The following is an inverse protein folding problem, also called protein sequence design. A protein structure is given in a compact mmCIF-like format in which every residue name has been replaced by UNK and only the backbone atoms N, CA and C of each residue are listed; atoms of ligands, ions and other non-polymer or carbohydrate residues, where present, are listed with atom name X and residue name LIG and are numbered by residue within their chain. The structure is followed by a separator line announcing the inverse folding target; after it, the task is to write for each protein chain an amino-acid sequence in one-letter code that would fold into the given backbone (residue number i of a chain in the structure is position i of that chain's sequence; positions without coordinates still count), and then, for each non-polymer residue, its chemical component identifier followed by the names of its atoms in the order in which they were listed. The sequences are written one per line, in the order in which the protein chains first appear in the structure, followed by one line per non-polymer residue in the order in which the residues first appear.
data_IF_881992053514
#
_entry.id   IF_881992053514
#
_cell.length_a   1.000
_cell.length_b   1.000
_cell.length_c   1.000
_cell.angle_alpha   90.00
_cell.angle_beta   90.00
_cell.angle_gamma   90.00
#
_symmetry.space_group_name_H-M   'P 1'
#
loop_
_entity.id
_entity.type
_entity.pdbx_description
1 polymer ?
#
# COMPACT_ATOMS: atom_id res chain seq x y z
N UNK A 1 4.39 -13.00 3.07
CA UNK A 1 3.66 -12.09 3.59
C UNK A 1 2.41 -12.44 2.73
N UNK A 2 1.31 -11.45 3.28
CA UNK A 2 0.03 -11.10 2.43
C UNK A 2 0.33 -10.10 1.25
N UNK A 3 0.59 -10.31 0.34
CA UNK A 3 0.32 -8.44 -0.49
C UNK A 3 -0.71 -7.89 -1.26
N UNK A 4 -0.51 -6.35 -0.52
CA UNK A 4 -1.52 -5.50 -0.94
C UNK A 4 -2.92 -6.07 -0.31
N UNK A 5 -3.16 -5.79 1.01
CA UNK A 5 -4.66 -6.26 1.36
C UNK A 5 -5.54 -4.94 1.11
N UNK A 6 -5.95 -5.40 0.14
CA UNK A 6 -7.10 -4.39 -0.38
C UNK A 6 -8.27 -4.63 -1.08
N UNK A 7 -9.03 -3.27 -1.60
CA UNK A 7 -10.86 -3.94 -2.12
C UNK A 7 -10.37 -2.70 -2.83
N UNK A 8 -10.74 -2.38 -3.90
CA UNK A 8 -11.20 -1.61 -5.04
C UNK A 8 -12.72 -0.92 -4.31
N UNK A 9 -12.36 0.53 -4.27
CA UNK A 9 -13.91 1.01 -3.65
C UNK A 9 -15.06 0.79 -4.17
N UNK A 10 -15.22 0.34 -6.18
CA UNK A 10 -15.99 0.29 -6.57
C UNK A 10 -16.46 -1.04 -6.72
N UNK A 11 -15.96 -2.38 -6.12
CA UNK A 11 -16.21 -3.62 -5.80
C UNK A 11 -17.47 -3.75 -4.61
N UNK A 12 -17.66 -4.96 -4.13
CA UNK A 12 -18.78 -5.14 -3.06
C UNK A 12 -20.33 -5.27 -3.73
N UNK A 13 -20.35 -6.24 -5.45
CA UNK A 13 -21.64 -6.30 -5.55
C UNK A 13 -21.40 -8.20 -5.55
N UNK A 14 -20.59 -8.70 -5.37
CA UNK A 14 -21.02 -10.24 -5.33
C UNK A 14 -21.75 -11.06 -4.09
N UNK A 15 -22.52 -12.20 -4.47
CA UNK A 15 -23.00 -12.44 -3.24
C UNK A 15 -22.40 -13.26 -2.34
N UNK A 16 -21.30 -13.34 -2.24
CA UNK A 16 -20.43 -13.45 -1.12
C UNK A 16 -20.13 -12.02 0.16
N UNK A 17 -20.06 -11.23 -0.80
CA UNK A 17 -20.22 -9.56 -0.15
C UNK A 17 -21.24 -9.24 0.57
N UNK A 18 -22.72 -9.12 -0.46
CA UNK A 18 -23.87 -9.14 0.23
C UNK A 18 -24.33 -10.11 1.43
N UNK A 19 -23.79 -11.43 1.41
CA UNK A 19 -23.87 -12.26 2.50
C UNK A 19 -22.96 -11.64 4.13
N UNK A 20 -21.90 -11.30 3.53
CA UNK A 20 -20.90 -10.73 4.71
C UNK A 20 -21.62 -9.58 5.28
N UNK A 21 -22.03 -8.32 4.20
CA UNK A 21 -23.19 -7.48 4.38
C UNK A 21 -23.78 -7.69 5.65
N UNK A 22 -24.87 -8.59 4.92
CA UNK A 22 -26.43 -9.02 6.51
C UNK A 22 -25.58 -9.13 7.50
N UNK A 23 -24.62 -10.17 7.42
CA UNK A 23 -23.87 -10.78 8.67
C UNK A 23 -23.44 -9.63 9.57
N UNK A 24 -22.94 -8.59 9.13
CA UNK A 24 -21.58 -7.50 9.99
C UNK A 24 -23.16 -6.37 10.13
N UNK A 25 -24.49 -5.89 9.50
CA UNK A 25 -25.12 -4.78 9.41
C UNK A 25 -26.06 -5.68 10.15
N UNK A 26 -26.92 -6.46 9.93
CA UNK A 26 -28.31 -7.10 10.30
C UNK A 26 -29.26 -6.62 9.42
N UNK A 27 -29.13 -6.04 8.42
CA UNK A 27 -29.39 -5.62 7.57
C UNK A 27 -29.49 -5.98 5.83
N UNK A 28 -30.71 -6.11 4.96
CA UNK A 28 -30.22 -6.28 3.89
C UNK A 28 -29.04 -5.45 2.75
N UNK A 29 -27.95 -5.61 2.01
CA UNK A 29 -27.07 -5.34 1.14
C UNK A 29 -27.59 -3.90 0.72
N UNK A 30 -26.87 -2.74 0.50
CA UNK A 30 -27.48 -1.31 -0.04
C UNK A 30 -26.28 -1.07 -1.42
N UNK A 31 -27.04 -1.00 -2.47
CA UNK A 31 -25.78 -0.91 -3.25
C UNK A 31 -25.18 0.54 -2.80
N UNK A 32 -23.59 0.25 -3.14
CA UNK A 32 -23.11 1.54 -2.74
C UNK A 32 -23.35 2.62 -3.22
N UNK A 33 -23.60 2.89 -4.82
CA UNK A 33 -23.57 3.67 -6.21
C UNK A 33 -24.99 4.44 -5.56
N UNK A 34 -25.63 4.31 -4.67
CA UNK A 34 -26.96 4.79 -4.61
C UNK A 34 -26.59 6.02 -3.54
N UNK A 35 -25.79 6.04 -2.78
CA UNK A 35 -25.91 7.12 -1.80
C UNK A 35 -24.47 7.42 -1.15
N UNK A 36 -23.70 8.30 -0.46
CA UNK A 36 -22.70 8.26 0.17
C UNK A 36 -22.36 7.10 1.34
N UNK A 37 -23.59 7.51 1.74
CA UNK A 37 -23.98 6.31 3.34
C UNK A 37 -23.58 5.14 2.76
N UNK A 38 -24.11 4.52 1.74
CA UNK A 38 -24.00 3.33 1.24
C UNK A 38 -22.19 3.01 1.08
N UNK A 39 -21.95 4.22 0.03
CA UNK A 39 -20.19 3.83 0.27
C UNK A 39 -19.63 3.79 1.29
N UNK A 40 -19.77 4.49 2.32
CA UNK A 40 -19.02 4.73 3.26
C UNK A 40 -19.40 3.09 4.43
N UNK A 41 -20.36 2.21 4.17
CA UNK A 41 -20.48 1.56 4.85
C UNK A 41 -19.99 -0.19 4.24
N UNK A 42 -20.23 0.37 2.63
CA UNK A 42 -19.63 -0.93 1.90
C UNK A 42 -17.73 -0.98 2.06
N UNK A 43 -17.34 0.08 1.94
CA UNK A 43 -15.81 0.61 2.28
C UNK A 43 -15.51 0.07 3.79
N UNK A 44 -16.57 0.37 4.71
CA UNK A 44 -16.32 0.20 5.90
C UNK A 44 -16.06 -1.71 5.98
N UNK A 45 -16.88 -2.11 5.62
CA UNK A 45 -17.28 -3.45 5.43
C UNK A 45 -15.69 -4.23 4.87
N UNK A 46 -15.41 -3.93 3.69
CA UNK A 46 -14.08 -3.89 2.93
C UNK A 46 -12.96 -4.14 3.93
N UNK A 47 -12.84 -2.75 4.60
CA UNK A 47 -11.42 -2.78 5.45
C UNK A 47 -11.66 -3.33 6.72
N UNK A 48 -12.71 -4.21 7.10
CA UNK A 48 -13.20 -4.98 8.29
C UNK A 48 -12.64 -6.41 7.66
N UNK A 49 -12.99 -6.43 6.39
CA UNK A 49 -13.19 -8.31 5.71
C UNK A 49 -11.52 -8.63 5.53
N UNK A 50 -10.49 -8.02 5.44
CA UNK A 50 -9.26 -7.67 5.28
C UNK A 50 -8.01 -8.00 6.55
N UNK A 51 -9.15 -6.77 7.58
CA UNK A 51 -8.32 -6.89 8.86
C UNK A 51 -8.61 -8.25 9.38
N UNK A 52 -9.53 -8.39 9.62
CA UNK A 52 -9.90 -10.57 9.73
C UNK A 52 -9.14 -11.36 9.51
N UNK A 53 -9.41 -11.31 8.06
CA UNK A 53 -8.72 -11.95 7.27
C UNK A 53 -6.67 -12.38 7.11
N UNK A 54 -6.31 -11.11 7.24
CA UNK A 54 -4.76 -10.99 7.70
C UNK A 54 -4.90 -11.38 9.48
N UNK A 55 -5.67 -11.06 10.49
CA UNK A 55 -5.11 -11.66 11.72
C UNK A 55 -5.62 -13.03 11.78
N UNK A 56 -6.73 -13.48 11.22
CA UNK A 56 -6.51 -15.03 11.18
C UNK A 56 -5.54 -15.90 10.23
N UNK A 57 -5.23 -15.47 9.05
CA UNK A 57 -4.24 -15.87 8.60
C UNK A 57 -2.60 -15.53 9.03
N UNK A 58 -2.26 -15.12 9.41
CA UNK A 58 -1.31 -14.62 10.17
C UNK A 58 -1.00 -15.13 11.73
N UNK A 59 -2.51 -15.22 12.26
CA UNK A 59 -2.03 -15.91 13.78
C UNK A 59 -2.01 -17.21 13.37
N UNK A 60 -2.30 -18.01 12.52
CA UNK A 60 -2.92 -19.49 12.42
C UNK A 60 -1.04 -19.78 11.67
N UNK A 61 -0.76 -18.95 10.58
CA UNK A 61 0.73 -19.28 10.40
C UNK A 61 1.74 -19.25 11.79
N UNK A 62 1.49 -18.37 12.71
CA UNK A 62 2.85 -18.20 13.46
C UNK A 62 2.34 -19.19 14.55
N UNK A 63 0.97 -19.53 15.16
CA UNK A 63 0.41 -21.00 15.86
C UNK A 63 1.21 -22.24 14.94
N UNK A 64 1.47 -22.44 13.73
CA UNK A 64 1.41 -23.90 12.78
C UNK A 64 3.13 -23.56 13.11
N UNK A 65 3.64 -22.54 13.06
CA UNK A 65 4.95 -22.04 12.62
C UNK A 65 5.94 -23.22 14.11
N UNK A 66 5.03 -22.44 15.62
CA UNK A 66 5.45 -22.65 16.48
C UNK A 66 5.01 -24.25 17.09
N UNK A 67 4.01 -24.74 16.19
CA UNK A 67 4.01 -26.30 16.50
C UNK A 67 4.72 -27.13 15.70
N UNK A 68 6.02 -26.61 14.91
CA UNK A 68 6.62 -27.31 14.09
C UNK A 68 8.53 -26.69 14.91
N UNK A 69 8.12 -26.09 15.82
CA UNK A 69 9.51 -25.07 16.07
C UNK A 69 9.95 -24.43 15.60
N UNK A 70 9.22 -23.43 14.72
CA UNK A 70 9.53 -22.38 13.63
C UNK A 70 9.34 -21.42 14.42
N UNK A 71 9.95 -20.30 14.19
CA UNK A 71 9.73 -18.66 14.66
C UNK A 71 8.74 -17.91 13.13
N UNK A 72 7.95 -17.95 12.73
CA UNK A 72 7.34 -17.36 11.96
C UNK A 72 6.97 -15.69 11.83
N UNK A 73 7.48 -14.93 11.33
CA UNK A 73 7.14 -13.97 11.21
C UNK A 73 6.36 -13.67 9.90
N UNK A 74 5.26 -12.51 9.93
CA UNK A 74 4.76 -12.05 9.54
C UNK A 74 4.42 -10.58 8.66
N UNK A 75 4.74 -10.48 7.50
CA UNK A 75 5.00 -8.84 6.79
C UNK A 75 3.99 -9.05 6.18
N UNK A 76 3.63 -7.56 6.07
CA UNK A 76 2.37 -6.85 5.02
C UNK A 76 3.38 -5.53 3.89
N UNK A 77 3.24 -6.24 2.73
CA UNK A 77 3.50 -5.14 1.73
C UNK A 77 2.30 -4.48 1.30
N UNK A 78 2.52 -3.46 1.73
CA UNK A 78 1.48 -2.03 1.09
C UNK A 78 1.94 -1.25 0.25
N UNK A 79 0.90 -0.69 -0.27
CA UNK A 79 1.19 0.55 -1.46
C UNK A 79 1.11 1.94 -0.01
N UNK A 80 1.42 3.20 -0.47
CA UNK A 80 1.19 4.82 0.27
C UNK A 80 -0.01 4.72 0.22
N UNK A 81 -0.62 5.49 1.41
CA UNK A 81 -1.60 5.84 2.11
C UNK A 81 -2.37 6.92 0.71
N UNK A 82 -1.57 7.55 -0.15
CA UNK A 82 -1.33 8.45 -0.92
C UNK A 82 -1.82 7.98 -2.46
N UNK A 83 -1.11 6.58 -2.48
CA UNK A 83 -1.65 5.27 -4.04
C UNK A 83 -3.20 5.50 -3.57
N UNK A 84 -3.73 4.30 -2.35
CA UNK A 84 -4.60 3.88 -2.14
C UNK A 84 -5.65 5.30 -2.10
N UNK A 85 -5.41 6.11 -1.89
CA UNK A 85 -6.35 7.39 -2.24
C UNK A 85 -6.98 7.73 -3.51
N UNK A 86 -5.60 7.66 -4.32
CA UNK A 86 -5.62 8.17 -5.79
C UNK A 86 -6.60 6.88 -6.68
N UNK A 87 -5.97 5.80 -6.32
CA UNK A 87 -6.97 4.84 -6.51
C UNK A 87 -8.22 4.26 -6.25
N UNK A 88 -8.42 4.55 -5.25
CA UNK A 88 -9.84 4.37 -4.80
C UNK A 88 -9.75 3.18 -4.08
N UNK A 89 -8.82 2.72 -3.43
CA UNK A 89 -8.89 1.13 -3.03
C UNK A 89 -9.21 1.19 -1.40
N UNK A 90 -9.61 0.53 -0.72
CA UNK A 90 -9.77 0.22 0.74
C UNK A 90 -8.86 -0.93 1.05
N UNK A 91 -8.40 -0.24 1.91
CA UNK A 91 -7.21 -1.38 3.09
C UNK A 91 -6.94 -0.96 4.27
N UNK A 92 -7.18 -1.75 4.85
CA UNK A 92 -7.19 -1.62 6.70
C UNK A 92 -5.77 -1.24 7.74
N UNK A 93 -4.83 -0.61 6.28
CA UNK A 93 -3.35 -0.03 6.70
C UNK A 93 -3.48 0.72 7.55
N UNK A 94 -4.25 1.61 8.16
CA UNK A 94 -4.61 2.65 9.47
C UNK A 94 -4.52 1.69 10.94
N UNK A 95 -4.73 0.61 10.78
CA UNK A 95 -5.09 -0.68 11.75
C UNK A 95 -4.57 -2.10 11.69
N UNK A 96 -3.30 -1.65 11.08
CA UNK A 96 -2.43 -2.86 10.80
C UNK A 96 -1.65 -2.77 11.76
N UNK A 97 -1.28 -1.54 12.44
CA UNK A 97 -0.28 -1.38 13.79
C UNK A 97 -1.16 -1.88 15.08
N UNK A 98 -2.46 -2.03 15.15
CA UNK A 98 -3.15 -3.00 16.00
C UNK A 98 -2.89 -4.20 16.02
N UNK A 99 -2.64 -4.84 15.13
CA UNK A 99 -2.71 -6.15 14.71
C UNK A 99 -1.60 -6.80 15.36
N UNK A 100 -1.98 -7.48 16.64
CA UNK A 100 -0.57 -8.19 17.12
C UNK A 100 0.46 -9.53 16.36
N UNK A 101 -0.38 -9.84 15.14
CA UNK A 101 0.49 -10.85 14.57
C UNK A 101 1.37 -10.37 13.42
N UNK A 102 1.67 -9.07 13.52
CA UNK A 102 2.15 -8.21 12.22
C UNK A 102 3.36 -8.19 12.86
N UNK A 103 4.61 -8.67 12.17
CA UNK A 103 5.71 -8.46 12.76
C UNK A 103 6.56 -7.05 11.96
N UNK A 104 6.35 -6.73 10.83
CA UNK A 104 6.33 -5.83 10.09
C UNK A 104 5.85 -5.08 9.09
N UNK A 105 6.38 -4.51 8.36
CA UNK A 105 5.61 -3.54 6.79
C UNK A 105 6.72 -3.49 5.72
N UNK A 106 5.96 -4.02 4.93
CA UNK A 106 7.27 -3.57 3.18
C UNK A 106 5.97 -2.52 2.77
N UNK A 107 6.89 -1.41 3.17
CA UNK A 107 6.07 0.15 2.49
C UNK A 107 6.37 0.14 1.20
N UNK A 108 5.49 0.03 -0.05
CA UNK A 108 5.57 0.88 -0.81
C UNK A 108 5.79 2.24 -1.44
N UNK A 109 7.16 2.90 -1.66
CA UNK A 109 6.81 4.16 -2.43
C UNK A 109 7.11 4.23 -3.73
N UNK A 110 5.77 4.41 -3.95
CA UNK A 110 5.54 4.27 -5.63
C UNK A 110 4.94 5.61 -6.03
N UNK A 111 6.18 6.01 -6.85
CA UNK A 111 6.35 7.68 -7.23
C UNK A 111 5.62 7.35 -8.68
N UNK A 112 5.22 6.78 -8.93
CA UNK A 112 4.75 6.62 -10.87
C UNK A 112 3.37 6.97 -10.97
N UNK A 113 2.89 8.05 -10.08
CA UNK A 113 1.68 8.18 -10.32
C UNK A 113 2.36 10.32 -10.12
N UNK A 114 2.90 10.16 -10.02
CA UNK A 114 3.54 11.88 -9.79
C UNK A 114 3.94 12.43 -11.02
N UNK A 115 4.41 11.01 -12.28
CA UNK A 115 5.06 11.32 -13.53
C UNK A 115 4.47 12.12 -14.10
N UNK A 116 2.81 12.15 -14.46
CA UNK A 116 2.02 12.94 -14.97
C UNK A 116 2.36 13.83 -14.56
N UNK A 117 2.57 15.54 -15.18
CA UNK A 117 2.45 16.71 -14.66
C UNK A 117 1.74 16.92 -13.86
N UNK A 118 1.71 17.24 -12.49
CA UNK A 118 1.03 18.66 -12.00
C UNK A 118 0.43 20.05 -11.96
N UNK A 119 -0.53 20.09 -11.83
CA UNK A 119 -0.55 22.06 -12.04
C UNK A 119 -0.47 22.18 -10.09
N UNK A 120 0.26 23.04 -9.97
CA UNK A 120 -0.07 23.45 -8.81
C UNK A 120 1.03 24.74 -8.40
N UNK A 121 0.09 26.04 -7.92
CA UNK A 121 0.55 27.03 -8.11
C UNK A 121 1.36 28.01 -9.16
N UNK A 122 0.40 27.61 -10.30
CA UNK A 122 0.70 27.93 -11.56
C UNK A 122 1.74 27.47 -12.57
N UNK A 123 2.14 26.79 -11.61
CA UNK A 123 3.39 25.25 -12.39
C UNK A 123 3.07 24.57 -12.65
N UNK A 124 3.16 23.90 -13.59
CA UNK A 124 2.90 22.10 -14.10
C UNK A 124 4.19 21.56 -14.12
N UNK A 125 4.50 20.62 -13.50
CA UNK A 125 5.69 19.95 -13.31
C UNK A 125 5.56 18.26 -12.73
N UNK A 126 6.62 17.23 -13.47
CA UNK A 126 6.37 16.08 -12.47
C UNK A 126 7.02 16.74 -10.57
N UNK A 127 6.10 15.45 -10.05
CA UNK A 127 6.72 15.71 -8.61
C UNK A 127 6.92 14.85 -7.74
N UNK A 128 8.14 13.67 -7.87
CA UNK A 128 8.24 12.52 -7.78
C UNK A 128 9.23 13.08 -6.03
N UNK A 129 9.78 13.87 -5.49
CA UNK A 129 10.37 14.47 -5.02
C UNK A 129 8.79 14.73 -3.70
N UNK A 130 8.23 15.48 -4.31
CA UNK A 130 7.44 15.83 -2.71
C UNK A 130 6.23 14.77 -2.78
N UNK A 131 5.83 13.87 -3.65
CA UNK A 131 4.80 12.63 -3.38
C UNK A 131 5.88 11.28 -2.62
N UNK A 132 7.20 11.20 -2.80
CA UNK A 132 8.41 10.44 -2.32
C UNK A 132 8.24 11.08 -0.74
N UNK A 133 8.44 12.31 -0.84
CA UNK A 133 8.52 12.92 0.87
C UNK A 133 7.26 12.67 1.53
N UNK A 134 6.17 12.70 0.74
CA UNK A 134 4.53 12.39 1.54
C UNK A 134 4.29 10.83 1.81
N UNK A 135 4.50 10.03 1.04
CA UNK A 135 4.93 8.74 1.26
C UNK A 135 5.25 8.10 2.22
N UNK A 136 6.93 8.83 2.51
CA UNK A 136 7.82 8.06 3.24
C UNK A 136 7.44 8.44 4.58
N UNK A 137 6.86 9.83 4.58
CA UNK A 137 6.31 10.38 6.20
C UNK A 137 5.42 9.97 6.86
N UNK A 138 4.00 9.56 5.79
CA UNK A 138 3.00 8.92 6.07
C UNK A 138 2.88 7.89 6.86
N UNK A 139 3.92 6.62 5.88
CA UNK A 139 3.53 5.20 6.25
C UNK A 139 4.68 5.49 7.65
N UNK A 140 5.76 6.09 7.61
CA UNK A 140 6.94 6.34 9.09
C UNK A 140 6.09 6.94 10.30
N UNK A 141 5.68 7.73 9.97
CA UNK A 141 4.58 8.12 10.98
C UNK A 141 3.87 7.03 11.51
N UNK A 142 2.82 6.38 10.61
CA UNK A 142 1.95 5.59 10.82
C UNK A 142 2.24 3.97 12.07
N UNK A 143 3.93 3.53 11.56
CA UNK A 143 4.07 2.65 12.14
C UNK A 143 5.36 2.78 13.02
N UNK A 144 6.09 3.60 12.91
CA UNK A 144 7.31 4.54 14.04
C UNK A 144 6.77 3.68 15.47
N UNK A 145 5.09 4.46 16.27
CA UNK A 145 4.93 4.33 17.13
C UNK A 145 4.93 2.58 17.46
N UNK A 146 4.67 2.22 16.69
CA UNK A 146 4.54 0.67 17.06
C UNK A 146 6.01 0.00 17.03
N UNK A 147 7.10 0.33 16.77
CA UNK A 147 8.39 -0.30 17.48
C UNK A 147 8.64 -1.38 16.10
N UNK A 148 7.53 -1.90 15.18
CA UNK A 148 7.61 -2.90 13.90
C UNK A 148 8.56 -2.56 13.24
N UNK A 149 9.43 -3.18 12.12
CA UNK A 149 10.32 -3.26 11.52
C UNK A 149 9.02 -2.73 10.40
N UNK A 150 9.76 -1.66 9.78
CA UNK A 150 9.30 -1.38 8.27
C UNK A 150 10.73 -1.02 7.61
N UNK A 151 10.41 -2.07 6.04
CA UNK A 151 11.06 -1.43 4.98
C UNK A 151 10.00 -0.75 4.15
N UNK A 152 11.00 -0.66 3.31
CA UNK A 152 10.53 0.36 2.00
C UNK A 152 10.88 0.17 0.75
N UNK A 153 10.10 -0.04 0.28
CA UNK A 153 10.23 -0.71 -1.32
C UNK A 153 10.11 0.66 -1.54
N UNK A 154 11.36 0.95 -2.20
CA UNK A 154 11.20 2.55 -3.53
C UNK A 154 10.95 2.02 -5.01
N UNK A 155 9.76 2.59 -5.14
CA UNK A 155 9.47 2.22 -6.99
C UNK A 155 8.97 3.78 -7.64
N UNK A 156 10.55 4.23 -8.18
CA UNK A 156 9.93 5.05 -9.15
C UNK A 156 9.33 4.94 -10.48
N UNK A 157 9.50 3.65 -10.70
CA UNK A 157 9.28 3.18 -12.02
C UNK A 157 7.64 3.58 -12.91
N UNK A 158 7.75 3.88 -13.58
CA UNK A 158 5.83 4.19 -14.39
C UNK A 158 5.62 2.82 -14.73
N UNK A 159 4.60 2.79 -15.13
CA UNK A 159 3.97 1.72 -16.34
C UNK A 159 4.48 2.33 -18.02
N UNK A 160 4.64 3.16 -18.01
CA UNK A 160 5.36 3.26 -19.49
C UNK A 160 6.82 3.58 -20.03
N UNK A 161 7.26 2.76 -21.15
CA UNK A 161 8.56 3.17 -21.34
C UNK A 161 9.50 4.74 -20.99
N UNK A 162 10.77 4.42 -20.17
CA UNK A 162 11.27 5.71 -20.26
C UNK A 162 12.92 4.88 -20.31
N UNK A 163 13.91 6.37 -20.43
CA UNK A 163 15.10 6.26 -20.67
C UNK A 163 15.82 5.58 -19.48
N UNK A 164 16.96 5.31 -19.40
CA UNK A 164 18.08 5.40 -18.18
C UNK A 164 17.88 6.53 -17.77
N UNK A 165 17.91 8.08 -17.82
CA UNK A 165 18.17 9.31 -17.52
C UNK A 165 17.45 9.95 -16.51
N UNK A 166 15.94 9.17 -17.31
CA UNK A 166 14.71 9.22 -16.62
C UNK A 166 14.70 8.63 -15.33
N UNK A 167 15.14 7.44 -15.37
CA UNK A 167 15.11 6.40 -14.11
C UNK A 167 15.66 7.13 -12.93
N UNK A 168 17.09 7.38 -13.04
CA UNK A 168 18.36 7.80 -12.58
C UNK A 168 17.63 9.10 -11.89
N UNK A 169 17.08 10.11 -12.72
CA UNK A 169 16.68 11.14 -12.13
C UNK A 169 15.86 10.98 -11.30
N UNK A 170 14.49 10.13 -11.11
CA UNK A 170 13.74 10.00 -10.29
C UNK A 170 13.92 8.98 -9.17
N UNK A 171 14.43 7.92 -9.43
CA UNK A 171 15.23 7.52 -7.93
C UNK A 171 16.33 8.66 -7.08
N UNK A 172 17.14 9.23 -7.83
CA UNK A 172 17.57 10.22 -7.03
C UNK A 172 16.73 11.51 -6.06
N UNK A 173 15.71 11.74 -6.65
CA UNK A 173 14.30 12.34 -6.18
C UNK A 173 13.81 11.73 -4.99
N UNK A 174 13.52 10.09 -5.37
CA UNK A 174 13.08 9.87 -3.99
C UNK A 174 13.73 9.15 -3.13
N UNK A 175 14.82 9.01 -3.11
CA UNK A 175 15.76 8.80 -2.29
C UNK A 175 16.71 10.04 -1.61
N UNK A 176 16.44 11.45 -2.30
CA UNK A 176 16.66 12.46 -1.47
C UNK A 176 15.65 13.29 -0.93
N UNK A 177 14.17 12.75 -0.70
CA UNK A 177 13.42 12.46 0.35
C UNK A 177 13.11 11.68 0.90
N UNK A 178 13.66 10.42 0.88
CA UNK A 178 13.93 9.28 2.22
C UNK A 178 15.31 10.13 3.08
N UNK A 179 16.44 10.17 2.84
CA UNK A 179 17.12 11.21 3.84
C UNK A 179 16.68 12.21 4.59
N UNK A 180 15.56 12.86 4.54
CA UNK A 180 15.13 13.41 4.75
C UNK A 180 13.66 12.86 6.43
N UNK A 181 13.90 11.46 6.35
CA UNK A 181 13.16 10.91 7.71
C UNK A 181 14.52 9.43 8.14
N UNK A 182 15.86 10.41 8.83
CA UNK A 182 16.58 9.69 9.42
C UNK A 182 16.45 8.59 10.40
N UNK A 183 14.87 7.95 10.61
CA UNK A 183 14.52 6.60 11.03
C UNK A 183 14.11 5.57 10.27
N UNK A 184 14.65 6.00 8.90
CA UNK A 184 14.22 5.04 7.70
C UNK A 184 16.02 4.56 7.47
N UNK A 185 15.93 3.36 7.84
CA UNK A 185 17.17 2.31 7.86
C UNK A 185 17.21 0.93 7.03
N UNK A 186 16.15 0.83 6.69
CA UNK A 186 15.58 -0.41 5.92
C UNK A 186 14.86 0.06 4.24
N UNK A 187 15.42 -0.72 3.03
CA UNK A 187 15.07 -0.27 2.24
C UNK A 187 15.20 -1.19 0.93
N UNK A 188 14.22 -0.99 0.28
CA UNK A 188 14.86 -2.20 -0.78
C UNK A 188 14.05 -1.28 -2.28
N UNK A 189 14.99 -1.89 -3.42
CA UNK A 189 14.50 -1.39 -4.66
C UNK A 189 14.54 -2.23 -5.51
N UNK A 190 13.18 -1.56 -6.44
CA UNK A 190 12.61 -2.43 -7.74
C UNK A 190 12.72 -2.40 -8.58
N UNK A 191 13.71 -3.12 -9.28
CA UNK A 191 13.70 -3.07 -10.73
C UNK A 191 13.17 -3.51 -11.54
N UNK A 192 11.97 -3.14 -12.20
CA UNK A 192 11.78 -3.99 -12.57
C UNK A 192 12.02 -5.03 -14.15
N UNK A 193 12.26 -6.33 -13.88
CA UNK A 193 13.02 -6.78 -14.53
C UNK A 193 12.94 -7.02 -16.12
N UNK A 194 11.38 -6.81 -16.30
CA UNK A 194 11.04 -6.81 -17.55
C UNK A 194 11.17 -5.44 -18.67
N UNK A 195 11.43 -4.68 -17.73
CA UNK A 195 11.56 -3.49 -17.84
C UNK A 195 12.83 -3.02 -18.36
N UNK A 196 13.91 -3.83 -17.68
CA UNK A 196 14.94 -3.85 -17.97
C UNK A 196 16.09 -4.50 -18.98
N UNK A 197 15.13 -5.56 -18.59
CA UNK A 197 16.00 -6.74 -19.64
C UNK A 197 15.46 -6.75 -20.97
N UNK A 198 14.21 -6.20 -21.27
CA UNK A 198 13.19 -6.33 -22.26
C UNK A 198 13.48 -5.10 -23.05
N UNK A 199 14.17 -4.49 -22.60
CA UNK A 199 14.67 -3.00 -23.44
C UNK A 199 13.36 -2.04 -23.30
N UNK A 200 12.77 -1.61 -22.44
CA UNK A 200 11.82 -0.91 -22.01
C UNK A 200 13.45 0.89 -21.80
N UNK A 201 14.15 0.13 -21.04
CA UNK A 201 15.18 1.67 -20.55
C UNK A 201 16.05 1.62 -21.68
N UNK A 202 16.30 2.09 -22.73
CA UNK A 202 17.10 1.80 -23.73
C UNK A 202 18.08 3.13 -22.92
N UNK A 203 19.73 2.38 -23.62
CA UNK A 203 21.21 3.91 -22.89
C UNK A 203 21.25 4.53 -24.44
#
# INVERSE_FOLDING_TARGET
YMEEPEFWARGGYSEAFKREWKKYYGFDWQPQHESPNNTYLSNKLKYQLYYHALKEVFTYAKEYGRSKGMNVRCYVPTHSLLNYSQWMIVSPEASLASLDCVDGYIAQVWTGTSREPNFYNGIQKERVFETAFVEYGSMESMTAPTGRKMTFLTDPIEDQPRDWSDYKKNYEATFTAQLLYPRIANYEIMPWPERIYEGWYRA
#
